data_IF_724817116934
#
_entry.id   IF_724817116934
#
_cell.length_a   1.000
_cell.length_b   1.000
_cell.length_c   1.000
_cell.angle_alpha   90.00
_cell.angle_beta   90.00
_cell.angle_gamma   90.00
#
_symmetry.space_group_name_H-M   'P 1'
#
loop_
_entity.id
_entity.type
_entity.pdbx_description
1 polymer ?
#
# COMPACT_ATOMS: atom_id res chain seq x y z
N UNK A 1 23.46 -2.61 -3.51
CA UNK A 1 23.69 -3.24 -4.90
C UNK A 1 23.13 -1.89 -6.15
N UNK A 2 23.65 -1.60 -7.38
CA UNK A 2 23.26 -1.20 -8.24
C UNK A 2 22.64 -1.83 -9.87
N UNK A 3 22.14 -2.06 -10.18
CA UNK A 3 21.77 -2.92 -11.63
C UNK A 3 21.21 -1.52 -12.48
N UNK A 4 21.74 -2.45 -14.18
CA UNK A 4 20.83 -2.00 -14.98
C UNK A 4 19.50 -2.32 -15.45
N UNK A 5 18.69 -1.49 -15.36
CA UNK A 5 17.15 -1.71 -15.74
C UNK A 5 16.89 -2.76 -16.69
N UNK A 6 17.22 -2.71 -17.64
CA UNK A 6 17.27 -3.06 -18.85
C UNK A 6 17.14 -4.28 -19.02
N UNK A 7 18.87 -4.81 -18.53
CA UNK A 7 19.83 -6.35 -18.70
C UNK A 7 19.37 -7.08 -17.51
N UNK A 8 19.53 -6.35 -16.26
CA UNK A 8 19.11 -6.76 -15.13
C UNK A 8 20.75 -7.22 -14.80
N UNK A 9 21.78 -6.71 -15.61
CA UNK A 9 23.23 -6.80 -14.96
C UNK A 9 23.73 -5.91 -14.05
N UNK A 10 24.51 -6.18 -12.88
CA UNK A 10 25.01 -5.67 -12.35
C UNK A 10 25.91 -4.86 -12.64
N UNK A 11 25.86 -3.40 -11.88
CA UNK A 11 27.05 -2.59 -12.30
C UNK A 11 27.56 -2.75 -11.01
N UNK A 12 27.11 -2.63 -9.66
CA UNK A 12 27.96 -2.05 -8.60
C UNK A 12 27.28 -2.42 -7.15
N UNK A 13 28.36 -2.84 -6.37
CA UNK A 13 27.72 -3.21 -5.00
C UNK A 13 28.22 -1.50 -3.73
N UNK A 14 27.50 -1.23 -3.59
CA UNK A 14 27.36 0.40 -2.86
C UNK A 14 28.44 -0.21 -1.32
N UNK A 15 28.92 0.36 -0.85
CA UNK A 15 29.08 0.27 0.76
C UNK A 15 28.23 0.17 1.31
N UNK A 16 27.48 -0.87 2.02
CA UNK A 16 26.00 -0.72 2.64
C UNK A 16 24.79 -0.26 2.42
N UNK A 17 23.69 0.10 2.92
CA UNK A 17 22.50 0.21 2.75
C UNK A 17 22.26 1.73 2.58
N UNK A 18 23.25 2.61 2.95
CA UNK A 18 23.00 4.16 2.77
C UNK A 18 22.31 5.08 1.64
N UNK A 19 21.94 6.36 2.31
CA UNK A 19 21.54 7.15 1.47
C UNK A 19 23.15 8.07 0.94
N UNK A 20 24.05 8.21 1.88
CA UNK A 20 25.06 9.41 1.37
C UNK A 20 26.16 8.09 0.40
N UNK A 21 25.90 6.79 1.12
CA UNK A 21 26.74 6.15 -0.07
C UNK A 21 26.19 6.38 -1.76
N UNK A 22 25.11 6.10 -1.96
CA UNK A 22 23.90 6.05 -3.17
C UNK A 22 24.72 7.15 -3.44
N UNK A 23 24.36 8.85 -3.07
CA UNK A 23 24.47 9.85 -3.09
C UNK A 23 25.85 10.28 -3.89
N UNK A 24 26.82 9.60 -3.46
CA UNK A 24 28.30 9.84 -3.50
C UNK A 24 28.37 9.22 -5.37
N UNK A 25 27.67 7.70 -5.38
CA UNK A 25 28.48 7.18 -6.55
C UNK A 25 27.20 8.13 -7.75
N UNK A 26 25.62 8.11 -7.69
CA UNK A 26 25.25 8.80 -7.90
C UNK A 26 25.72 10.15 -8.72
N UNK A 27 26.58 10.64 -8.55
CA UNK A 27 27.45 12.03 -8.46
C UNK A 27 28.59 11.62 -9.67
N UNK A 28 29.12 10.67 -9.37
CA UNK A 28 30.15 10.03 -10.33
C UNK A 28 29.52 9.21 -11.92
N UNK A 29 28.34 9.34 -11.75
CA UNK A 29 27.16 9.20 -13.00
C UNK A 29 26.46 10.19 -13.35
N UNK A 30 26.57 11.23 -13.69
CA UNK A 30 25.68 12.09 -14.38
C UNK A 30 24.96 11.88 -15.22
N UNK A 31 25.09 10.88 -16.21
CA UNK A 31 24.51 10.59 -17.12
C UNK A 31 23.29 9.76 -17.06
N UNK A 32 22.54 9.35 -15.74
CA UNK A 32 21.72 8.50 -15.87
C UNK A 32 20.34 9.27 -15.54
N UNK A 33 19.41 9.00 -16.85
CA UNK A 33 18.43 9.92 -16.55
C UNK A 33 16.88 9.02 -15.51
N UNK A 34 17.45 8.14 -15.78
CA UNK A 34 16.01 6.98 -14.78
C UNK A 34 16.64 6.23 -14.17
N UNK A 35 15.84 6.43 -12.87
CA UNK A 35 16.26 5.41 -11.56
C UNK A 35 15.65 4.85 -11.32
N UNK A 36 15.13 3.61 -11.15
CA UNK A 36 14.27 2.57 -10.72
C UNK A 36 14.67 2.33 -9.41
N UNK A 37 13.77 2.31 -8.07
CA UNK A 37 13.84 2.33 -6.75
C UNK A 37 13.23 1.58 -6.35
N UNK A 38 13.08 1.49 -4.68
CA UNK A 38 12.71 0.12 -4.16
C UNK A 38 11.46 0.70 -3.25
N UNK A 39 11.04 2.23 -2.74
CA UNK A 39 10.17 2.79 -2.15
C UNK A 39 10.76 3.32 -1.27
N UNK A 40 12.25 3.14 -0.72
CA UNK A 40 13.10 4.21 0.23
C UNK A 40 12.82 5.53 -0.14
N UNK A 41 12.54 6.26 0.79
CA UNK A 41 12.18 7.98 0.93
C UNK A 41 13.73 8.38 1.04
N UNK A 42 14.57 8.02 1.95
CA UNK A 42 15.91 8.28 1.94
C UNK A 42 16.93 7.96 0.33
N UNK A 43 16.28 7.30 -0.11
CA UNK A 43 16.75 6.86 -1.81
C UNK A 43 16.20 8.00 -2.53
N UNK A 44 15.00 8.07 -2.04
CA UNK A 44 14.39 9.00 -3.49
C UNK A 44 14.88 10.84 -3.34
N UNK A 45 15.12 11.15 -1.95
CA UNK A 45 15.86 11.89 -1.28
C UNK A 45 17.51 12.44 -2.11
N UNK A 46 18.08 11.29 -1.64
CA UNK A 46 19.67 11.26 -2.17
C UNK A 46 19.60 11.30 -3.82
N UNK A 47 18.43 10.79 -4.61
CA UNK A 47 18.43 10.76 -5.68
C UNK A 47 17.93 12.20 -6.52
N UNK A 48 17.03 12.50 -5.69
CA UNK A 48 16.86 14.13 -5.66
C UNK A 48 18.22 15.23 -5.46
N UNK A 49 18.44 15.04 -4.61
CA UNK A 49 19.90 15.71 -4.52
C UNK A 49 20.93 15.56 -5.32
N UNK A 50 21.83 14.20 -5.87
CA UNK A 50 22.72 14.27 -6.93
C UNK A 50 22.22 14.39 -8.53
N UNK A 51 21.57 13.87 -8.54
CA UNK A 51 20.61 14.32 -10.16
C UNK A 51 19.15 14.60 -9.58
N UNK A 52 18.84 15.72 -10.04
CA UNK A 52 17.78 16.18 -9.92
C UNK A 52 16.82 16.50 -11.23
N UNK A 53 17.45 16.23 -12.28
CA UNK A 53 16.61 15.73 -13.65
C UNK A 53 16.19 14.28 -13.77
N UNK A 54 17.07 13.49 -13.11
CA UNK A 54 17.07 11.89 -13.09
C UNK A 54 15.10 11.78 -13.07
N UNK A 55 14.57 11.07 -13.27
CA UNK A 55 13.17 10.64 -13.18
C UNK A 55 13.60 9.12 -12.44
N UNK A 56 12.36 9.26 -11.38
CA UNK A 56 12.61 8.69 -10.31
C UNK A 56 10.83 7.19 -11.02
N UNK A 57 11.67 6.27 -10.69
CA UNK A 57 10.32 5.09 -10.89
C UNK A 57 10.50 4.02 -10.00
N UNK A 58 9.46 3.91 -9.03
CA UNK A 58 9.20 2.06 -8.96
C UNK A 58 9.56 1.12 -9.41
N UNK A 59 10.73 0.65 -8.33
CA UNK A 59 10.77 -1.15 -9.11
C UNK A 59 9.20 -1.59 -8.80
N UNK A 60 9.24 -2.38 -10.26
CA UNK A 60 8.18 -3.02 -10.03
C UNK A 60 7.96 -4.29 -8.97
N UNK A 61 8.60 -5.30 -8.33
CA UNK A 61 8.95 -6.06 -7.96
C UNK A 61 8.46 -5.38 -6.19
N UNK A 62 9.15 -4.24 -5.74
CA UNK A 62 8.49 -3.56 -4.78
C UNK A 62 7.13 -3.25 -4.65
N UNK A 63 6.54 -2.71 -5.95
CA UNK A 63 5.04 -1.85 -6.34
C UNK A 63 4.37 -3.46 -6.08
N UNK A 64 4.22 -4.40 -6.92
CA UNK A 64 3.90 -5.58 -6.27
C UNK A 64 3.20 -6.48 -5.35
N UNK A 65 4.98 -6.61 -4.87
CA UNK A 65 4.78 -6.70 -3.32
C UNK A 65 3.96 -6.37 -2.33
N UNK A 66 4.73 -4.70 -2.42
CA UNK A 66 3.60 -4.07 -1.40
C UNK A 66 2.50 -3.55 -1.31
N UNK A 67 1.73 -3.84 -2.52
CA UNK A 67 0.11 -3.79 -2.59
C UNK A 67 -0.30 -5.17 -1.91
N UNK A 68 0.41 -6.72 -2.62
CA UNK A 68 -0.02 -7.95 -2.06
C UNK A 68 -0.24 -8.23 -0.64
N UNK A 69 1.35 -7.31 -0.06
CA UNK A 69 0.70 -7.36 1.45
C UNK A 69 -0.30 -6.87 2.12
N UNK A 70 -0.34 -5.39 2.08
CA UNK A 70 -1.23 -4.38 2.48
C UNK A 70 -2.62 -5.13 2.12
N UNK A 71 -3.04 -5.29 1.01
CA UNK A 71 -3.93 -6.47 0.58
C UNK A 71 -4.22 -7.57 1.37
N UNK A 72 -3.80 -8.38 1.52
CA UNK A 72 -3.72 -9.14 2.59
C UNK A 72 -3.74 -9.32 4.06
N UNK A 73 -3.38 -7.52 4.37
CA UNK A 73 -3.51 -7.32 5.61
C UNK A 73 -4.84 -7.04 6.09
N UNK A 74 -5.02 -6.10 4.72
CA UNK A 74 -7.28 -5.82 4.84
C UNK A 74 -8.10 -6.82 4.79
N UNK A 75 -7.82 -8.02 3.53
CA UNK A 75 -8.59 -9.23 3.76
C UNK A 75 -8.44 -10.28 5.40
N UNK A 76 -7.19 -10.08 5.97
CA UNK A 76 -7.56 -10.25 7.16
C UNK A 76 -8.37 -10.17 8.14
N UNK A 77 -8.17 -8.59 7.77
CA UNK A 77 -8.98 -7.72 9.26
C UNK A 77 -10.32 -7.90 8.97
N UNK A 78 -11.20 -8.29 7.90
CA UNK A 78 -12.20 -8.22 7.50
C UNK A 78 -12.89 -9.53 7.19
N UNK A 79 -11.98 -10.71 7.52
CA UNK A 79 -12.44 -12.14 7.43
C UNK A 79 -13.99 -12.32 8.20
N UNK A 80 -14.15 -12.03 9.16
CA UNK A 80 -15.30 -12.32 10.09
C UNK A 80 -16.75 -11.52 8.95
N UNK A 81 -16.15 -10.10 8.30
CA UNK A 81 -17.74 -9.72 7.52
C UNK A 81 -17.58 -10.66 6.42
N UNK A 82 -16.66 -11.34 6.10
CA UNK A 82 -17.09 -11.96 4.53
C UNK A 82 -17.61 -13.58 5.43
N UNK A 83 -17.66 -14.02 6.53
CA UNK A 83 -17.85 -15.33 6.99
C UNK A 83 -18.93 -15.08 7.22
N UNK A 84 -19.82 -14.39 7.47
CA UNK A 84 -21.34 -13.60 7.67
C UNK A 84 -22.30 -13.63 6.20
N UNK A 85 -21.42 -12.68 5.27
CA UNK A 85 -22.13 -12.60 4.01
C UNK A 85 -21.76 -13.88 3.08
N UNK A 86 -21.16 -14.47 3.01
CA UNK A 86 -20.69 -16.04 2.57
C UNK A 86 -21.70 -17.15 2.74
N UNK A 87 -21.59 -17.34 3.87
CA UNK A 87 -22.43 -18.01 4.84
C UNK A 87 -23.28 -17.35 5.39
N UNK A 88 -24.89 -17.14 4.52
CA UNK A 88 -26.11 -16.78 5.75
C UNK A 88 -26.82 -17.66 6.24
N UNK A 89 -26.11 -18.59 6.56
CA UNK A 89 -27.12 -19.65 6.70
C UNK A 89 -26.85 -20.01 8.44
N UNK A 90 -26.32 -19.34 9.26
CA UNK A 90 -26.43 -18.98 10.95
C UNK A 90 -26.46 -18.30 11.61
N UNK A 91 -27.97 -18.05 11.88
CA UNK A 91 -28.21 -16.53 12.58
C UNK A 91 -27.80 -17.01 13.77
N UNK A 92 -26.35 -16.96 14.52
CA UNK A 92 -26.52 -17.72 15.96
C UNK A 92 -24.75 -17.14 16.41
N UNK A 93 -24.90 -16.03 16.89
CA UNK A 93 -23.42 -15.18 17.58
C UNK A 93 -23.82 -13.79 17.88
N UNK A 94 -25.12 -13.26 17.72
CA UNK A 94 -25.37 -12.41 18.62
C UNK A 94 -26.38 -11.77 19.64
N UNK A 95 -26.68 -13.03 20.23
CA UNK A 95 -27.67 -13.56 21.36
C UNK A 95 -27.57 -14.49 22.31
N UNK A 96 -26.77 -13.71 23.06
CA UNK A 96 -26.47 -14.05 24.89
C UNK A 96 -25.89 -13.00 25.36
N UNK A 97 -26.34 -12.22 26.09
CA UNK A 97 -25.67 -11.59 27.30
C UNK A 97 -27.27 -11.57 28.05
N UNK A 98 -26.76 -11.92 29.31
CA UNK A 98 -27.50 -11.13 30.70
C UNK A 98 -25.98 -10.96 31.47
N UNK A 99 -25.69 -10.32 32.54
CA UNK A 99 -26.54 -9.06 33.03
C UNK A 99 -25.13 -8.02 33.27
N UNK A 100 -24.99 -6.24 33.47
CA UNK A 100 -24.58 -5.76 33.82
C UNK A 100 -23.22 -5.75 34.71
N UNK A 101 -21.81 -5.68 34.54
CA UNK A 101 -21.25 -4.26 35.31
C UNK A 101 -20.34 -3.46 34.60
N UNK A 102 -20.06 -2.69 34.75
CA UNK A 102 -19.28 -1.22 34.73
C UNK A 102 -17.31 -1.21 34.33
N UNK A 103 -17.83 -0.17 33.31
CA UNK A 103 -16.43 1.00 32.85
C UNK A 103 -15.69 0.45 31.55
N UNK A 104 -15.74 1.19 31.15
CA UNK A 104 -14.79 2.10 30.10
C UNK A 104 -14.66 1.38 28.42
N UNK A 105 -15.42 2.92 27.94
CA UNK A 105 -15.05 3.17 26.21
C UNK A 105 -15.22 2.27 25.22
N UNK A 106 -16.51 2.55 24.68
CA UNK A 106 -16.83 2.06 23.11
C UNK A 106 -15.56 2.15 22.15
N UNK A 107 -15.73 1.40 21.62
CA UNK A 107 -15.55 1.54 20.02
C UNK A 107 -16.50 0.75 19.32
N UNK A 108 -17.86 0.92 19.22
CA UNK A 108 -18.66 0.17 18.21
C UNK A 108 -18.38 -0.22 16.88
N UNK A 109 -17.86 -1.21 16.03
CA UNK A 109 -17.55 -1.27 14.99
C UNK A 109 -19.42 -1.53 14.68
N UNK A 110 -19.77 -0.55 14.36
CA UNK A 110 -20.98 -0.01 13.12
C UNK A 110 -20.91 -0.50 12.15
N UNK A 111 -20.88 -1.70 11.30
CA UNK A 111 -21.33 -1.62 9.95
C UNK A 111 -22.35 -0.79 9.72
N UNK A 112 -22.19 0.43 9.30
CA UNK A 112 -23.37 1.28 8.48
C UNK A 112 -22.99 0.39 7.45
N UNK A 113 -24.01 -0.37 6.17
CA UNK A 113 -24.16 -0.32 5.32
C UNK A 113 -24.87 1.15 4.54
N UNK A 114 -24.25 1.69 3.84
CA UNK A 114 -24.75 2.76 3.48
C UNK A 114 -25.51 2.64 2.13
N UNK A 115 -26.64 1.87 1.89
CA UNK A 115 -27.16 1.85 0.91
C UNK A 115 -26.99 3.50 -0.45
N UNK A 116 -26.16 2.80 -1.21
CA UNK A 116 -25.78 4.03 -2.39
C UNK A 116 -27.32 3.85 -3.16
N UNK A 117 -28.14 5.24 -2.64
CA UNK A 117 -29.07 5.25 -3.58
C UNK A 117 -28.54 6.55 -4.14
N UNK A 118 -28.32 6.83 -5.21
CA UNK A 118 -28.12 7.60 -6.28
C UNK A 118 -27.80 6.66 -7.63
N UNK A 119 -30.11 7.12 -8.37
CA UNK A 119 -30.47 6.52 -9.64
C UNK A 119 -30.73 8.01 -10.13
N UNK A 120 -30.38 8.65 -10.79
CA UNK A 120 -31.00 9.92 -11.60
C UNK A 120 -32.40 9.22 -12.38
N UNK A 121 -33.37 10.40 -11.77
CA UNK A 121 -34.40 10.14 -12.59
C UNK A 121 -34.56 10.53 -13.70
N UNK A 122 -35.09 9.70 -14.47
CA UNK A 122 -35.00 10.17 -16.17
C UNK A 122 -36.67 10.47 -15.89
N UNK A 123 -36.74 11.85 -16.08
CA UNK A 123 -37.95 12.52 -16.30
C UNK A 123 -38.07 12.53 -17.90
N UNK A 124 -39.10 11.54 -17.83
CA UNK A 124 -39.65 11.21 -19.01
C UNK A 124 -41.21 12.03 -19.47
N UNK A 125 -41.94 12.75 -19.79
CA UNK A 125 -43.21 13.30 -20.04
C UNK A 125 -42.98 14.10 -21.64
N UNK A 126 -44.84 14.24 -21.74
CA UNK A 126 -45.10 13.78 -22.98
C UNK A 126 -45.01 14.77 -24.40
#
# INVERSE_FOLDING_TARGET
MVVDAETGGRIDVLPGRTAQALTAWLREHPGIEVVCRDGSGCYGEAIRRALPDAVQVSDRWHLWSNLCDRVLVEVRSHTACWATAVNPSDPVACASRPSESVGSRSTTCSARVSACSNAPAVSTSP
#
